data_IF_714405702202
#
_entry.id   IF_714405702202
#
_cell.length_a   1.000
_cell.length_b   1.000
_cell.length_c   1.000
_cell.angle_alpha   90.00
_cell.angle_beta   90.00
_cell.angle_gamma   90.00
#
_symmetry.space_group_name_H-M   'P 1'
#
loop_
_entity.id
_entity.type
_entity.pdbx_description
1 polymer ?
#
# COMPACT_ATOMS: atom_id res chain seq x y z
N UNK A 1 15.14 32.52 29.74
CA UNK A 1 13.93 32.27 29.25
C UNK A 1 13.90 31.46 27.79
N UNK A 2 13.81 30.56 27.58
CA UNK A 2 13.92 29.47 26.48
C UNK A 2 12.18 29.95 25.75
N UNK A 3 12.77 30.46 24.34
CA UNK A 3 11.50 30.76 23.57
C UNK A 3 11.00 29.18 23.00
N UNK A 4 9.76 29.09 24.20
CA UNK A 4 8.97 27.79 23.73
C UNK A 4 8.50 28.38 22.12
N UNK A 5 8.95 26.92 21.16
CA UNK A 5 8.57 27.30 19.66
C UNK A 5 7.30 26.07 19.59
N UNK A 6 6.35 26.25 18.74
CA UNK A 6 5.01 25.90 18.82
C UNK A 6 4.81 25.84 17.26
N UNK A 7 3.87 24.30 16.91
CA UNK A 7 3.51 24.06 15.34
C UNK A 7 1.69 24.04 15.23
N UNK A 8 1.57 24.15 14.35
CA UNK A 8 -0.09 23.82 14.07
C UNK A 8 -0.23 22.46 14.00
N UNK A 9 -1.31 21.73 14.52
CA UNK A 9 -1.53 20.43 14.70
C UNK A 9 -1.82 19.75 13.26
N UNK A 10 -1.47 19.03 12.56
CA UNK A 10 -1.69 18.84 11.23
C UNK A 10 -3.37 18.10 11.14
N UNK A 11 -4.18 18.33 11.97
CA UNK A 11 -5.69 17.31 12.04
C UNK A 11 -6.29 18.25 12.61
N UNK A 12 -5.74 19.13 13.81
CA UNK A 12 -7.51 19.64 14.53
C UNK A 12 -6.92 21.40 14.71
N UNK A 13 -5.82 21.82 13.59
CA UNK A 13 -5.68 22.96 13.81
C UNK A 13 -5.20 23.92 15.41
N UNK A 14 -4.80 23.17 15.95
CA UNK A 14 -4.73 23.53 17.42
C UNK A 14 -3.09 23.63 17.72
N UNK A 15 -2.42 24.72 17.98
CA UNK A 15 -0.90 24.90 18.83
C UNK A 15 -0.84 23.85 19.83
N UNK A 16 0.31 23.72 19.75
CA UNK A 16 0.78 22.39 20.51
C UNK A 16 2.80 22.24 19.98
N UNK A 17 3.08 21.60 21.02
CA UNK A 17 5.10 21.59 21.53
C UNK A 17 5.45 21.48 19.91
N UNK A 18 6.35 22.15 19.46
CA UNK A 18 7.27 21.67 18.36
C UNK A 18 7.92 20.21 17.83
N UNK A 19 8.06 19.91 18.77
CA UNK A 19 8.45 18.57 19.14
C UNK A 19 7.65 17.61 19.15
N UNK A 20 6.67 17.74 19.77
CA UNK A 20 5.30 16.87 20.02
C UNK A 20 5.23 15.97 19.02
N UNK A 21 5.16 14.72 18.90
CA UNK A 21 4.79 13.55 18.18
C UNK A 21 3.36 13.25 18.03
N UNK A 22 2.62 13.48 19.20
CA UNK A 22 1.68 13.20 18.92
C UNK A 22 0.72 14.86 19.39
N UNK A 23 -0.45 15.22 19.10
CA UNK A 23 -1.71 16.27 19.45
C UNK A 23 -2.22 15.58 21.25
N UNK A 24 -1.85 16.69 22.20
CA UNK A 24 -2.35 16.39 22.77
C UNK A 24 -3.98 16.62 22.93
N UNK A 25 -4.22 17.16 22.16
CA UNK A 25 -5.53 18.01 22.17
C UNK A 25 -7.05 16.54 21.31
N UNK A 26 -6.57 16.37 20.52
CA UNK A 26 -7.21 15.38 19.11
C UNK A 26 -6.25 13.62 18.91
N UNK A 27 -5.29 13.71 19.26
CA UNK A 27 -4.38 12.40 19.17
C UNK A 27 -3.54 12.00 18.17
N UNK A 28 -3.66 13.19 17.33
CA UNK A 28 -2.95 12.57 15.62
C UNK A 28 -1.75 12.55 16.09
N UNK A 29 -1.22 11.76 15.32
CA UNK A 29 0.02 11.74 14.85
C UNK A 29 0.89 13.21 14.24
N UNK A 30 1.66 13.88 14.83
CA UNK A 30 2.25 14.93 14.13
C UNK A 30 3.23 14.39 13.11
N UNK A 31 3.52 15.16 11.65
CA UNK A 31 4.78 15.14 11.12
C UNK A 31 5.79 15.92 11.77
N UNK A 32 6.95 15.30 12.41
CA UNK A 32 8.03 15.68 12.99
C UNK A 32 8.16 16.41 11.63
N UNK A 33 9.10 17.26 11.17
CA UNK A 33 9.99 17.46 10.26
C UNK A 33 11.29 17.34 10.90
N UNK A 34 11.46 16.07 10.64
CA UNK A 34 12.88 15.16 11.10
C UNK A 34 13.96 15.65 10.06
N UNK A 35 14.63 16.64 10.27
CA UNK A 35 15.98 17.14 9.48
C UNK A 35 16.84 15.40 9.65
N UNK A 36 16.50 14.35 9.35
CA UNK A 36 17.14 13.37 8.90
C UNK A 36 17.87 13.40 7.76
N UNK A 37 19.22 13.03 7.45
CA UNK A 37 19.59 12.68 6.77
C UNK A 37 19.11 11.02 6.06
N UNK A 38 19.45 10.90 4.97
CA UNK A 38 18.88 9.81 4.50
C UNK A 38 20.02 8.40 5.43
N UNK A 39 20.84 8.37 5.56
CA UNK A 39 21.55 8.00 6.42
C UNK A 39 21.26 7.28 7.86
N UNK A 40 20.75 8.64 8.44
CA UNK A 40 20.07 8.64 9.40
C UNK A 40 18.26 7.70 9.37
N UNK A 41 17.93 7.67 8.41
CA UNK A 41 16.52 7.55 8.14
C UNK A 41 16.51 6.08 7.90
N UNK A 42 17.55 5.29 6.67
CA UNK A 42 17.92 4.28 6.80
C UNK A 42 18.72 3.19 7.36
N UNK A 43 18.86 3.74 8.76
CA UNK A 43 19.65 3.13 9.85
C UNK A 43 18.32 3.32 10.93
N UNK A 44 17.10 4.10 11.05
CA UNK A 44 15.98 3.48 11.44
C UNK A 44 15.30 2.70 11.13
N UNK A 45 15.20 2.62 9.59
CA UNK A 45 14.65 1.40 8.91
C UNK A 45 14.94 -0.15 9.17
N UNK A 46 16.62 0.24 9.13
CA UNK A 46 17.76 -1.04 9.85
C UNK A 46 17.55 -1.12 11.03
N UNK A 47 17.31 -0.79 12.22
CA UNK A 47 16.88 -1.05 13.39
C UNK A 47 15.45 -2.07 13.29
N UNK A 48 14.11 -1.35 12.52
CA UNK A 48 12.87 -2.05 12.54
C UNK A 48 13.36 -3.29 12.11
N UNK A 49 14.52 -3.61 11.13
CA UNK A 49 14.70 -4.79 10.80
C UNK A 49 15.07 -5.86 11.48
N UNK A 50 16.45 -5.32 12.35
CA UNK A 50 17.21 -5.67 13.61
C UNK A 50 16.69 -7.44 13.69
N UNK A 51 15.44 -7.94 13.90
CA UNK A 51 14.57 -9.39 14.47
C UNK A 51 14.85 -9.85 13.38
N UNK A 52 15.36 -9.74 11.97
CA UNK A 52 15.97 -10.44 10.93
C UNK A 52 17.15 -10.90 10.89
N UNK A 53 18.13 -10.29 12.01
CA UNK A 53 19.44 -10.47 11.88
C UNK A 53 19.98 -9.82 10.79
N UNK A 54 19.41 -9.49 10.01
CA UNK A 54 20.05 -8.91 8.77
C UNK A 54 20.10 -7.31 8.67
N UNK A 55 20.53 -6.39 7.51
CA UNK A 55 21.04 -5.53 7.61
C UNK A 55 20.67 -5.50 5.91
N UNK A 56 20.82 -3.85 5.42
CA UNK A 56 21.03 -3.68 3.77
C UNK A 56 22.28 -3.78 3.48
N UNK A 57 22.36 -4.22 1.99
CA UNK A 57 23.57 -4.22 1.72
C UNK A 57 23.78 -2.75 0.31
N UNK A 58 24.86 -2.19 0.39
CA UNK A 58 25.27 -1.39 -0.66
C UNK A 58 24.14 -0.85 -1.43
N UNK A 59 24.10 -1.81 -2.21
CA UNK A 59 22.70 -1.90 -3.46
C UNK A 59 21.72 -1.79 -2.85
N UNK A 60 21.64 -2.74 -1.35
CA UNK A 60 20.05 -2.19 -1.09
C UNK A 60 19.79 -1.23 -0.34
N UNK A 61 20.86 -0.66 0.28
CA UNK A 61 20.66 0.97 0.92
C UNK A 61 20.40 1.92 -0.45
N UNK A 62 21.26 1.82 -1.58
CA UNK A 62 20.71 2.74 -2.50
C UNK A 62 19.46 2.68 -3.21
N UNK A 63 18.82 1.47 -3.15
CA UNK A 63 17.69 0.63 -3.57
C UNK A 63 16.34 1.58 -2.25
N UNK A 64 16.57 1.49 -0.71
CA UNK A 64 15.87 2.15 -0.36
C UNK A 64 16.42 3.58 -0.03
N UNK A 65 17.11 4.46 0.03
CA UNK A 65 17.03 5.47 -0.88
C UNK A 65 15.97 6.28 -1.91
N UNK A 66 16.25 5.28 -2.64
CA UNK A 66 14.89 5.42 -3.74
C UNK A 66 13.40 5.56 -3.34
N UNK A 67 13.59 4.94 -2.67
CA UNK A 67 11.79 4.04 -1.39
C UNK A 67 11.88 5.54 -0.86
N UNK A 68 12.74 6.10 -0.08
CA UNK A 68 12.83 7.16 0.47
C UNK A 68 12.58 8.55 -0.06
N UNK A 69 13.10 8.72 -1.18
CA UNK A 69 12.31 9.70 -1.91
C UNK A 69 11.08 9.48 -2.69
N UNK A 70 10.89 8.30 -3.05
CA UNK A 70 9.19 8.14 -3.50
C UNK A 70 8.08 8.21 -2.26
N UNK A 71 8.58 7.51 -1.68
CA UNK A 71 7.68 6.81 -0.48
C UNK A 71 7.52 7.72 0.64
N UNK A 72 8.70 8.17 1.10
CA UNK A 72 8.83 8.63 2.42
C UNK A 72 8.68 7.42 3.70
N UNK A 73 9.80 8.26 4.71
CA UNK A 73 9.92 6.91 5.95
C UNK A 73 8.87 6.48 6.17
N UNK A 74 7.89 7.16 6.81
CA UNK A 74 6.61 6.70 7.43
C UNK A 74 6.11 5.39 6.61
N UNK A 75 5.68 5.69 5.49
CA UNK A 75 5.31 4.92 4.68
C UNK A 75 6.00 3.29 4.37
N UNK A 76 7.96 3.61 4.50
CA UNK A 76 8.45 2.47 4.74
C UNK A 76 8.48 1.84 5.84
N UNK A 77 8.28 2.07 7.02
CA UNK A 77 8.26 1.77 8.28
C UNK A 77 7.12 1.18 8.15
N UNK A 78 5.87 1.63 7.79
CA UNK A 78 4.59 0.82 7.75
C UNK A 78 4.42 -0.36 7.21
N UNK A 79 5.74 -0.18 5.65
CA UNK A 79 5.22 -1.34 4.90
C UNK A 79 6.57 -2.61 5.39
N UNK A 80 7.73 -2.16 6.18
CA UNK A 80 8.72 -3.28 6.87
C UNK A 80 7.89 -3.68 8.08
N UNK A 81 6.57 -3.04 8.74
CA UNK A 81 6.02 -3.64 9.82
C UNK A 81 5.59 -4.94 9.08
N UNK A 82 4.13 -4.82 8.18
CA UNK A 82 3.37 -5.33 7.35
C UNK A 82 4.91 -6.91 6.84
N UNK A 83 5.67 -5.93 6.07
CA UNK A 83 6.59 -6.88 5.52
C UNK A 83 6.86 -8.32 6.76
N UNK A 84 7.13 -7.97 8.08
CA UNK A 84 8.09 -9.12 9.17
C UNK A 84 6.63 -9.91 9.09
N UNK A 85 5.26 -8.68 9.81
CA UNK A 85 4.41 -9.72 10.26
C UNK A 85 3.68 -11.08 9.19
N UNK A 86 3.89 -10.69 7.77
CA UNK A 86 3.32 -11.56 6.59
C UNK A 86 4.21 -12.35 6.18
N UNK A 87 6.27 -11.87 6.05
CA UNK A 87 6.75 -12.94 5.92
C UNK A 87 7.81 -13.50 6.54
N UNK A 88 8.01 -12.96 7.74
CA UNK A 88 9.24 -13.35 8.18
C UNK A 88 8.99 -14.91 9.61
N UNK A 89 9.68 -15.45 9.02
CA UNK A 89 9.81 -17.11 9.60
C UNK A 89 10.91 -17.81 10.51
N UNK A 90 10.60 -18.49 11.57
CA UNK A 90 11.48 -18.84 12.73
C UNK A 90 11.59 -20.14 12.18
N UNK A 91 12.87 -20.36 12.75
CA UNK A 91 13.01 -22.25 12.46
C UNK A 91 12.75 -22.63 13.98
N UNK A 92 13.33 -23.83 14.02
CA UNK A 92 12.88 -24.58 15.23
C UNK A 92 13.70 -24.40 16.66
N UNK A 93 14.53 -23.54 16.10
CA UNK A 93 15.67 -22.45 17.42
C UNK A 93 15.51 -21.49 17.53
N UNK A 94 14.30 -20.99 16.97
CA UNK A 94 13.72 -19.43 17.17
C UNK A 94 14.55 -18.24 16.37
N UNK A 95 15.60 -18.91 15.38
CA UNK A 95 16.49 -18.20 14.44
C UNK A 95 15.81 -17.85 13.36
N UNK A 96 15.90 -16.91 12.79
CA UNK A 96 14.69 -16.61 11.65
C UNK A 96 15.55 -17.02 9.97
N UNK A 97 14.84 -17.80 9.24
CA UNK A 97 14.72 -18.54 8.36
C UNK A 97 15.29 -17.64 7.13
N UNK A 98 16.01 -18.04 6.47
CA UNK A 98 17.16 -16.97 5.35
C UNK A 98 16.16 -16.78 4.28
N UNK A 99 15.52 -17.53 3.66
CA UNK A 99 15.14 -17.25 2.76
C UNK A 99 13.63 -16.73 3.27
N UNK A 100 13.06 -16.62 4.30
CA UNK A 100 11.82 -15.89 4.92
C UNK A 100 12.48 -14.01 5.26
N UNK A 101 13.67 -13.90 5.71
CA UNK A 101 14.23 -13.05 5.64
C UNK A 101 14.59 -11.84 4.27
N UNK A 102 14.89 -13.15 3.18
CA UNK A 102 15.22 -12.51 1.97
C UNK A 102 13.60 -11.75 1.42
N UNK A 103 12.45 -12.52 1.56
CA UNK A 103 10.94 -12.22 1.27
C UNK A 103 10.96 -10.83 1.74
N UNK A 104 10.92 -10.79 3.10
CA UNK A 104 10.21 -10.08 4.01
C UNK A 104 11.55 -8.09 2.98
N UNK A 105 12.49 -8.28 2.96
CA UNK A 105 13.32 -7.10 2.24
C UNK A 105 12.67 -7.26 0.45
N UNK A 106 12.90 -8.02 -0.27
CA UNK A 106 11.54 -8.56 -1.12
C UNK A 106 10.75 -7.45 -1.57
N UNK A 107 9.75 -7.69 -0.68
CA UNK A 107 8.32 -7.12 -0.08
C UNK A 107 8.05 -5.51 -0.44
N UNK A 108 9.27 -5.22 0.73
CA UNK A 108 9.01 -3.64 1.58
C UNK A 108 8.42 -2.55 -0.05
N UNK A 109 9.51 -2.60 -1.10
CA UNK A 109 9.22 -1.72 -2.06
C UNK A 109 7.81 -1.87 -3.08
N UNK A 110 7.13 -3.52 -2.90
CA UNK A 110 6.54 -3.73 -2.84
C UNK A 110 5.14 -3.73 -2.53
N UNK A 111 5.28 -3.45 -1.10
CA UNK A 111 4.41 -2.48 -0.08
C UNK A 111 3.52 -1.56 -0.44
N UNK A 112 5.22 -0.93 -0.25
CA UNK A 112 4.75 0.83 -0.58
C UNK A 112 4.41 1.11 -1.87
N UNK A 113 4.25 0.75 -3.10
CA UNK A 113 3.87 1.02 -4.28
C UNK A 113 1.93 1.01 -4.68
N UNK A 114 2.01 -0.88 -3.58
CA UNK A 114 0.73 -1.03 -3.34
C UNK A 114 -0.47 -0.11 -2.54
N UNK A 115 0.57 0.38 -1.73
CA UNK A 115 -0.36 1.36 -0.39
C UNK A 115 -0.30 2.74 -1.00
N UNK A 116 0.52 3.10 -1.70
CA UNK A 116 0.25 4.97 -2.83
C UNK A 116 -0.62 4.69 -3.55
N UNK A 117 -0.73 3.35 -4.33
CA UNK A 117 -1.91 3.41 -5.66
C UNK A 117 -2.87 3.47 -4.53
N UNK A 118 -3.20 2.57 -3.50
CA UNK A 118 -4.64 2.46 -3.56
C UNK A 118 -5.04 3.67 -2.57
N UNK A 119 -4.11 4.73 -1.71
CA UNK A 119 -4.61 5.82 -1.68
C UNK A 119 -4.62 6.87 -2.61
N UNK A 120 -3.83 6.74 -3.46
CA UNK A 120 -3.68 8.00 -4.94
C UNK A 120 -5.21 7.45 -6.48
N UNK A 121 -4.98 6.08 -6.33
CA UNK A 121 -5.50 5.38 -6.96
C UNK A 121 -6.32 4.22 -6.99
N UNK A 122 -7.42 4.58 -6.39
CA UNK A 122 -8.25 3.26 -5.24
C UNK A 122 -8.38 2.58 -6.79
N UNK A 123 -9.24 3.07 -7.57
CA UNK A 123 -9.52 2.07 -8.69
C UNK A 123 -8.57 1.42 -9.25
N UNK A 124 -7.48 2.36 -9.65
CA UNK A 124 -6.62 0.89 -10.30
C UNK A 124 -6.35 -0.45 -9.23
N UNK A 125 -5.62 0.20 -7.99
CA UNK A 125 -5.36 -1.23 -7.18
C UNK A 125 -6.48 -1.78 -6.69
N UNK A 126 -7.56 -1.47 -7.05
CA UNK A 126 -9.06 -2.32 -7.04
C UNK A 126 -8.89 -3.08 -7.95
N UNK A 127 -8.68 -2.67 -9.17
CA UNK A 127 -8.58 -3.54 -10.63
C UNK A 127 -7.58 -4.88 -10.50
N UNK A 128 -6.55 -4.58 -9.66
CA UNK A 128 -5.55 -5.09 -9.53
C UNK A 128 -5.78 -6.55 -8.84
N UNK A 129 -6.07 -6.04 -7.72
CA UNK A 129 -7.48 -7.07 -7.06
C UNK A 129 -8.09 -7.80 -7.13
N UNK A 130 -9.43 -7.08 -8.49
CA UNK A 130 -10.18 -8.27 -9.03
C UNK A 130 -9.48 -9.35 -10.21
N UNK A 131 -8.70 -8.59 -10.99
CA UNK A 131 -8.21 -9.45 -11.94
C UNK A 131 -6.99 -10.57 -11.12
N UNK A 132 -6.61 -10.09 -9.99
CA UNK A 132 -5.60 -11.37 -9.35
C UNK A 132 -6.81 -12.38 -9.10
N UNK A 133 -7.85 -12.18 -8.35
CA UNK A 133 -8.95 -12.77 -7.72
C UNK A 133 -9.77 -13.82 -9.21
N UNK A 134 -9.93 -13.02 -10.52
CA UNK A 134 -10.36 -13.63 -11.21
C UNK A 134 -9.31 -14.72 -12.13
N UNK A 135 -7.66 -14.13 -12.41
CA UNK A 135 -7.24 -15.30 -13.31
C UNK A 135 -6.83 -16.40 -11.96
N UNK A 136 -7.02 -16.31 -10.81
CA UNK A 136 -6.88 -17.60 -9.69
C UNK A 136 -8.14 -18.01 -9.75
N UNK A 137 -9.32 -17.39 -9.88
CA UNK A 137 -10.49 -18.22 -10.24
C UNK A 137 -11.11 -19.50 -11.52
N UNK A 138 -10.34 -18.28 -12.36
CA UNK A 138 -10.40 -19.18 -13.82
C UNK A 138 -9.72 -19.12 -14.94
N UNK A 139 -8.36 -18.79 -14.78
CA UNK A 139 -7.15 -19.05 -15.36
C UNK A 139 -7.94 -18.24 -16.92
N UNK A 140 -7.55 -16.42 -17.00
CA UNK A 140 -7.73 -16.05 -17.78
C UNK A 140 -7.10 -16.09 -18.92
N UNK A 141 -7.45 -16.21 -20.39
CA UNK A 141 -6.48 -15.75 -21.62
C UNK A 141 -5.63 -14.37 -21.46
N UNK A 142 -4.80 -14.27 -22.13
CA UNK A 142 -4.12 -13.26 -22.09
C UNK A 142 -5.05 -11.80 -22.78
N UNK A 143 -5.51 -12.37 -24.20
CA UNK A 143 -6.43 -11.27 -24.51
C UNK A 143 -7.35 -10.49 -24.07
N UNK A 144 -8.42 -11.78 -23.44
CA UNK A 144 -9.58 -11.28 -22.52
C UNK A 144 -9.33 -10.65 -21.49
N UNK A 145 -8.06 -10.93 -20.94
CA UNK A 145 -7.29 -10.30 -19.25
C UNK A 145 -7.06 -8.57 -19.23
N UNK A 146 -6.98 -8.15 -21.13
CA UNK A 146 -6.62 -6.96 -21.15
C UNK A 146 -7.94 -6.31 -21.37
N UNK A 147 -8.45 -6.67 -22.15
CA UNK A 147 -10.21 -6.36 -22.66
C UNK A 147 -11.10 -6.11 -20.81
N UNK A 148 -10.79 -7.03 -19.93
CA UNK A 148 -11.64 -7.14 -19.19
C UNK A 148 -10.80 -6.30 -17.71
N UNK A 149 -9.80 -5.99 -17.78
CA UNK A 149 -8.74 -5.37 -17.24
C UNK A 149 -8.90 -3.26 -17.69
N UNK A 150 -9.41 -3.55 -18.71
CA UNK A 150 -9.83 -1.99 -19.23
C UNK A 150 -11.19 -1.33 -19.01
N UNK A 151 -12.13 -2.77 -19.12
CA UNK A 151 -13.06 -2.31 -18.61
C UNK A 151 -13.77 -2.19 -17.17
N UNK A 152 -13.37 -3.29 -16.16
CA UNK A 152 -13.04 -3.14 -14.61
C UNK A 152 -12.73 -1.67 -14.55
N UNK A 153 -11.36 -1.10 -14.90
CA UNK A 153 -10.81 0.19 -14.92
C UNK A 153 -12.00 1.17 -14.89
N UNK A 154 -12.06 1.46 -16.00
CA UNK A 154 -13.56 2.08 -16.56
C UNK A 154 -14.52 2.28 -15.56
N UNK A 155 -14.79 1.39 -15.05
CA UNK A 155 -16.12 1.40 -14.00
C UNK A 155 -15.80 1.50 -12.78
N UNK A 156 -15.03 1.36 -12.52
CA UNK A 156 -14.04 1.85 -11.20
C UNK A 156 -13.73 3.50 -11.15
N UNK A 157 -12.84 3.89 -11.96
CA UNK A 157 -13.06 5.06 -11.93
C UNK A 157 -13.73 6.04 -12.36
N UNK A 158 -15.10 5.48 -13.19
CA UNK A 158 -16.43 6.29 -13.17
C UNK A 158 -17.22 6.23 -11.60
N UNK A 159 -17.38 4.87 -10.77
CA UNK A 159 -17.64 5.13 -9.18
C UNK A 159 -17.02 5.70 -8.62
N UNK A 160 -15.66 6.24 -8.86
CA UNK A 160 -14.68 6.96 -7.71
C UNK A 160 -14.94 8.41 -8.12
N UNK A 161 -15.40 8.69 -9.45
CA UNK A 161 -15.54 9.89 -10.15
C UNK A 161 -16.85 10.63 -9.26
N UNK A 162 -17.82 9.97 -9.54
CA UNK A 162 -19.41 10.63 -9.04
C UNK A 162 -19.39 9.85 -7.08
N UNK A 163 -18.42 9.38 -6.46
CA UNK A 163 -18.38 9.43 -5.14
C UNK A 163 -18.93 7.71 -4.58
N UNK A 164 -19.54 7.20 -5.55
CA UNK A 164 -20.02 5.32 -5.24
C UNK A 164 -18.79 4.58 -4.97
N UNK A 165 -17.69 4.95 -5.07
CA UNK A 165 -16.65 3.83 -4.97
C UNK A 165 -16.85 2.37 -4.33
N UNK A 166 -16.76 2.87 -3.17
CA UNK A 166 -16.72 2.46 -1.57
C UNK A 166 -17.76 0.69 -2.24
N UNK A 167 -18.91 1.34 -2.29
CA UNK A 167 -19.85 0.40 -2.36
C UNK A 167 -20.05 -0.22 -3.67
N UNK A 168 -20.08 0.52 -4.80
CA UNK A 168 -20.19 -0.28 -6.35
C UNK A 168 -18.80 -0.94 -6.75
N UNK A 169 -17.42 -1.10 -6.15
CA UNK A 169 -16.55 -1.78 -5.78
C UNK A 169 -16.62 -2.94 -5.55
N UNK A 170 -17.49 -3.28 -3.95
CA UNK A 170 -17.76 -4.21 -3.26
C UNK A 170 -18.60 -5.06 -4.11
N UNK A 171 -19.90 -4.09 -4.79
CA UNK A 171 -20.49 -4.84 -5.31
C UNK A 171 -20.31 -5.94 -6.54
N UNK A 172 -19.07 -5.29 -7.63
CA UNK A 172 -18.64 -5.82 -8.30
C UNK A 172 -17.42 -6.84 -8.17
N UNK A 173 -17.04 -7.04 -6.67
CA UNK A 173 -16.34 -8.00 -6.36
C UNK A 173 -17.44 -9.11 -5.60
N UNK A 174 -18.18 -8.84 -5.30
CA UNK A 174 -19.37 -9.76 -4.65
C UNK A 174 -19.64 -10.44 -6.22
N UNK A 175 -19.99 -9.53 -7.48
CA UNK A 175 -20.50 -10.42 -8.60
C UNK A 175 -19.50 -11.33 -8.98
N UNK A 176 -18.18 -10.85 -9.47
CA UNK A 176 -17.03 -11.48 -9.54
C UNK A 176 -17.41 -12.90 -8.77
N UNK A 177 -17.52 -13.10 -7.23
CA UNK A 177 -17.27 -14.25 -6.74
C UNK A 177 -18.45 -15.10 -6.96
N UNK A 178 -19.79 -14.84 -7.26
CA UNK A 178 -20.84 -15.03 -7.49
C UNK A 178 -21.15 -15.93 -8.33
N UNK A 179 -20.19 -15.23 -10.09
CA UNK A 179 -20.37 -15.60 -10.87
C UNK A 179 -19.60 -16.94 -11.52
N UNK A 180 -20.51 -18.29 -12.09
CA UNK A 180 -19.39 -19.06 -12.01
C UNK A 180 -18.25 -19.37 -13.48
N UNK A 181 -19.06 -18.46 -14.16
CA UNK A 181 -18.03 -18.92 -15.75
C UNK A 181 -17.35 -17.12 -16.06
N UNK A 182 -16.28 -17.61 -16.24
CA UNK A 182 -15.49 -16.14 -16.89
C UNK A 182 -16.47 -15.61 -17.57
N UNK A 183 -16.98 -15.77 -19.03
CA UNK A 183 -17.45 -15.43 -19.86
C UNK A 183 -18.68 -14.55 -19.39
N UNK A 184 -19.69 -15.15 -18.93
CA UNK A 184 -20.46 -14.55 -18.00
C UNK A 184 -20.26 -13.35 -17.15
N UNK A 185 -19.41 -13.61 -16.27
CA UNK A 185 -18.41 -12.45 -15.57
C UNK A 185 -17.85 -11.32 -16.65
N UNK A 186 -17.55 -11.37 -17.68
CA UNK A 186 -17.13 -10.46 -18.83
C UNK A 186 -18.18 -9.89 -19.82
N UNK A 187 -18.91 -10.89 -19.64
CA UNK A 187 -20.23 -10.24 -20.79
C UNK A 187 -20.83 -9.10 -19.45
N UNK A 188 -21.37 -9.35 -18.47
CA UNK A 188 -21.68 -8.35 -17.50
C UNK A 188 -21.26 -7.13 -17.08
N UNK A 189 -19.92 -7.47 -16.87
CA UNK A 189 -18.44 -6.31 -17.08
C UNK A 189 -18.42 -5.24 -18.42
N UNK A 190 -18.67 -5.73 -19.48
CA UNK A 190 -18.88 -5.41 -20.68
C UNK A 190 -20.24 -4.54 -20.96
N UNK A 191 -21.46 -5.37 -20.61
CA UNK A 191 -23.00 -4.11 -20.50
C UNK A 191 -23.03 -3.17 -19.61
N UNK A 192 -22.40 -3.46 -18.83
CA UNK A 192 -22.42 -2.33 -17.50
C UNK A 192 -21.41 -0.79 -18.37
N UNK A 193 -20.35 -1.47 -18.74
CA UNK A 193 -19.69 -0.39 -19.54
C UNK A 193 -20.80 0.44 -20.12
N UNK A 194 -21.34 -0.51 -21.19
CA UNK A 194 -22.40 0.21 -22.27
C UNK A 194 -23.18 1.18 -21.49
N UNK A 195 -23.45 0.40 -20.48
CA UNK A 195 -25.12 1.02 -19.77
C UNK A 195 -25.24 2.59 -20.09
N UNK A 196 -23.46 2.62 -19.10
CA UNK A 196 -22.75 3.93 -18.57
C UNK A 196 -22.39 4.75 -19.57
N UNK A 197 -22.19 4.11 -20.65
CA UNK A 197 -21.38 5.09 -22.12
C UNK A 197 -20.02 4.82 -21.71
N UNK A 198 -18.96 4.17 -21.02
CA UNK A 198 -18.01 4.55 -21.04
C UNK A 198 -16.52 4.06 -21.73
#
# INVERSE_FOLDING_TARGET
>A
MGNKVYKICNKCGKEIDENSAFCNFCGAKQTIKTNLTNDEQIAIIEESLSITKSRFSDKGRILCESWLNEFGLDLILESVSIAITQYLRFDSNGEPEQNSVTTVFNKIGGICRNKKMALEKPYEAFTKKLMNYANKKWYIYYRDSVELEANITKLLYHYHKIGDFDSKSEDLFVLLKSTPDRYDFIDKVSHLVQELNL
#
